data_IF_390114167295
#
_entry.id   IF_390114167295
#
_cell.length_a   1.000
_cell.length_b   1.000
_cell.length_c   1.000
_cell.angle_alpha   90.00
_cell.angle_beta   90.00
_cell.angle_gamma   90.00
#
_symmetry.space_group_name_H-M   'P 1'
#
loop_
_entity.id
_entity.type
_entity.pdbx_description
1 polymer ?
#
# COMPACT_ATOMS: atom_id res chain seq x y z
N UNK A 1 51.16 -17.52 -14.37
CA UNK A 1 49.86 -17.45 -13.45
C UNK A 1 49.85 -16.11 -12.77
N UNK A 2 49.61 -15.24 -13.76
CA UNK A 2 49.45 -13.93 -12.96
C UNK A 2 47.79 -13.47 -12.64
N UNK A 3 47.46 -14.04 -11.22
CA UNK A 3 45.69 -13.71 -10.80
C UNK A 3 46.31 -12.24 -10.38
N UNK A 4 45.72 -11.62 -11.34
CA UNK A 4 45.50 -10.11 -10.71
C UNK A 4 44.49 -9.88 -10.07
N UNK A 5 44.42 -9.58 -8.45
CA UNK A 5 43.33 -9.70 -7.51
C UNK A 5 42.00 -8.85 -7.90
N UNK A 6 42.12 -8.09 -9.28
CA UNK A 6 41.27 -6.80 -8.84
C UNK A 6 40.47 -7.87 -10.12
N UNK A 7 40.99 -8.48 -11.07
CA UNK A 7 39.85 -9.51 -12.03
C UNK A 7 39.11 -10.21 -11.45
N UNK A 8 39.38 -11.08 -10.04
CA UNK A 8 39.55 -11.91 -9.27
C UNK A 8 37.71 -11.57 -8.55
N UNK A 9 37.39 -10.51 -7.59
CA UNK A 9 36.98 -9.23 -7.09
C UNK A 9 35.92 -9.09 -8.14
N UNK A 10 36.07 -8.88 -9.53
CA UNK A 10 35.11 -8.35 -10.23
C UNK A 10 34.22 -9.72 -10.78
N UNK A 11 34.94 -10.64 -10.93
CA UNK A 11 33.83 -11.90 -11.27
C UNK A 11 33.12 -12.02 -10.18
N UNK A 12 33.48 -12.28 -9.06
CA UNK A 12 33.06 -12.78 -7.72
C UNK A 12 31.59 -11.65 -7.29
N UNK A 13 31.94 -10.18 -7.84
CA UNK A 13 30.82 -9.44 -7.13
C UNK A 13 30.01 -9.24 -8.30
N UNK A 14 30.44 -9.57 -9.93
CA UNK A 14 29.45 -10.24 -11.14
C UNK A 14 28.27 -11.65 -10.86
N UNK A 15 29.07 -12.41 -10.43
CA UNK A 15 28.34 -13.99 -10.02
C UNK A 15 27.22 -13.66 -8.73
N UNK A 16 27.95 -12.69 -7.67
CA UNK A 16 26.98 -12.65 -6.57
C UNK A 16 25.91 -11.60 -7.20
N UNK A 17 26.26 -10.61 -7.83
CA UNK A 17 24.72 -9.69 -8.66
C UNK A 17 23.61 -10.64 -8.88
N UNK A 18 24.88 -11.56 -10.04
CA UNK A 18 23.56 -12.33 -10.92
C UNK A 18 22.71 -13.11 -9.92
N UNK A 19 23.06 -13.57 -8.85
CA UNK A 19 22.52 -14.80 -7.93
C UNK A 19 21.51 -14.06 -6.97
N UNK A 20 21.58 -12.69 -6.97
CA UNK A 20 20.85 -11.91 -5.99
C UNK A 20 19.96 -11.42 -6.90
N UNK A 21 19.77 -10.84 -8.40
CA UNK A 21 18.77 -10.67 -9.50
C UNK A 21 18.16 -11.43 -9.82
N UNK A 22 18.50 -12.92 -9.75
CA UNK A 22 17.75 -13.97 -9.80
C UNK A 22 16.83 -14.22 -8.42
N UNK A 23 17.52 -13.99 -7.37
CA UNK A 23 16.21 -13.54 -6.06
C UNK A 23 15.22 -13.33 -5.86
N UNK A 24 15.78 -11.82 -6.32
CA UNK A 24 14.97 -10.50 -6.22
C UNK A 24 13.68 -10.57 -7.55
N UNK A 25 13.73 -10.89 -8.66
CA UNK A 25 13.00 -11.64 -9.16
C UNK A 25 11.88 -12.78 -8.94
N UNK A 26 12.16 -13.44 -8.52
CA UNK A 26 11.44 -14.62 -7.82
C UNK A 26 10.68 -13.94 -6.93
N UNK A 27 11.42 -13.78 -5.83
CA UNK A 27 10.56 -12.72 -4.32
C UNK A 27 9.54 -11.69 -5.20
N UNK A 28 10.02 -10.98 -6.36
CA UNK A 28 8.74 -9.92 -6.99
C UNK A 28 7.53 -10.72 -7.34
N UNK A 29 7.78 -11.70 -8.42
CA UNK A 29 6.68 -12.44 -9.02
C UNK A 29 6.33 -13.36 -7.87
N UNK A 30 6.81 -14.24 -6.57
CA UNK A 30 6.37 -14.39 -5.13
C UNK A 30 4.88 -13.12 -4.62
N UNK A 31 5.68 -12.58 -4.46
CA UNK A 31 5.08 -11.37 -3.87
C UNK A 31 3.42 -10.83 -5.06
N UNK A 32 3.73 -10.48 -6.07
CA UNK A 32 3.32 -10.23 -7.52
C UNK A 32 1.70 -11.06 -7.22
N UNK A 33 2.10 -12.94 -7.41
CA UNK A 33 1.23 -13.76 -7.40
C UNK A 33 0.61 -13.67 -6.25
N UNK A 34 1.17 -13.67 -5.14
CA UNK A 34 0.30 -13.89 -3.78
C UNK A 34 -0.99 -12.24 -3.70
N UNK A 35 -0.75 -11.14 -3.94
CA UNK A 35 -1.14 -9.97 -3.99
C UNK A 35 -2.58 -10.59 -5.11
N UNK A 36 -1.89 -11.18 -6.10
CA UNK A 36 -3.33 -11.43 -7.18
C UNK A 36 -4.25 -12.46 -7.32
N UNK A 37 -3.49 -13.14 -6.44
CA UNK A 37 -4.45 -14.62 -6.11
C UNK A 37 -5.07 -14.49 -4.99
N UNK A 38 -5.09 -13.06 -4.42
CA UNK A 38 -6.01 -12.84 -2.82
C UNK A 38 -6.64 -12.28 -3.74
N UNK A 39 -6.89 -11.32 -4.57
CA UNK A 39 -7.74 -10.39 -5.47
C UNK A 39 -8.44 -12.00 -6.46
N UNK A 40 -7.90 -12.56 -6.55
CA UNK A 40 -9.06 -13.65 -8.30
C UNK A 40 -9.29 -14.19 -6.98
N UNK A 41 -9.44 -15.20 -5.68
CA UNK A 41 -9.93 -15.55 -4.73
C UNK A 41 -10.87 -14.82 -4.70
N UNK A 42 -10.83 -13.59 -4.28
CA UNK A 42 -12.55 -13.16 -3.74
C UNK A 42 -13.42 -12.95 -4.86
N UNK A 43 -12.68 -12.32 -6.34
CA UNK A 43 -13.35 -12.40 -7.34
C UNK A 43 -14.47 -13.72 -7.91
N UNK A 44 -13.51 -15.01 -7.41
CA UNK A 44 -14.17 -15.97 -7.37
C UNK A 44 -15.27 -17.18 -6.90
N UNK A 45 -14.79 -16.38 -5.61
CA UNK A 45 -15.59 -16.48 -3.97
C UNK A 45 -16.80 -16.08 -4.58
N UNK A 46 -16.78 -14.54 -4.72
CA UNK A 46 -17.90 -13.54 -4.67
C UNK A 46 -18.85 -14.17 -6.12
N UNK A 47 -18.18 -14.67 -7.14
CA UNK A 47 -19.05 -14.99 -8.72
C UNK A 47 -19.78 -16.36 -8.24
N UNK A 48 -19.64 -16.75 -6.89
CA UNK A 48 -20.29 -17.94 -6.60
C UNK A 48 -21.80 -17.48 -6.19
N UNK A 49 -21.93 -16.55 -5.51
CA UNK A 49 -22.99 -15.62 -4.82
C UNK A 49 -24.18 -15.45 -5.40
N UNK A 50 -23.32 -14.15 -6.63
CA UNK A 50 -24.37 -13.42 -7.87
C UNK A 50 -23.89 -13.90 -9.06
N UNK A 51 -24.24 -14.57 -9.76
CA UNK A 51 -24.02 -15.03 -11.39
C UNK A 51 -25.69 -14.12 -11.77
N UNK A 52 -26.15 -13.13 -11.03
CA UNK A 52 -27.64 -12.74 -11.63
C UNK A 52 -27.63 -10.94 -11.41
N UNK A 53 -27.15 -10.86 -10.41
CA UNK A 53 -27.81 -9.96 -9.74
C UNK A 53 -26.75 -8.32 -9.11
N UNK A 54 -27.19 -7.00 -10.60
CA UNK A 54 -26.19 -6.21 -10.40
C UNK A 54 -25.74 -6.05 -8.86
N UNK A 55 -24.56 -6.27 -7.91
CA UNK A 55 -23.78 -5.37 -7.25
C UNK A 55 -24.41 -3.31 -7.29
N UNK A 56 -25.31 -3.73 -6.28
CA UNK A 56 -25.57 -2.38 -5.94
C UNK A 56 -24.10 -1.79 -5.54
N UNK A 57 -24.02 -0.84 -5.93
CA UNK A 57 -22.30 0.50 -5.78
C UNK A 57 -21.87 -0.25 -4.33
N UNK A 58 -22.83 0.09 -3.69
CA UNK A 58 -23.31 0.34 -2.44
C UNK A 58 -22.84 -1.05 -1.43
N UNK A 59 -22.57 -2.29 -2.08
CA UNK A 59 -21.97 -3.38 -1.54
C UNK A 59 -20.82 -3.91 -1.57
N UNK A 60 -20.31 -2.77 -2.89
CA UNK A 60 -18.62 -2.82 -3.01
C UNK A 60 -18.07 -1.52 -2.47
N UNK A 61 -18.58 -0.51 -2.30
CA UNK A 61 -18.59 0.59 -1.81
C UNK A 61 -18.11 1.08 -0.69
N UNK A 62 -19.54 -0.03 0.32
CA UNK A 62 -20.07 0.53 1.85
C UNK A 62 -19.40 -1.06 2.22
N UNK A 63 -19.64 -2.20 1.89
CA UNK A 63 -18.82 -3.03 2.37
C UNK A 63 -19.92 -3.60 3.51
N UNK A 64 -21.28 -3.58 3.19
CA UNK A 64 -22.59 -3.56 4.45
C UNK A 64 -22.52 -2.62 5.91
N UNK A 65 -21.84 -1.53 5.73
CA UNK A 65 -21.73 -0.74 6.69
C UNK A 65 -21.42 -1.78 7.94
N UNK A 66 -21.13 -2.92 7.94
CA UNK A 66 -20.25 -3.75 8.93
C UNK A 66 -19.01 -4.21 9.32
N UNK A 67 -17.77 -3.27 8.09
CA UNK A 67 -16.65 -2.97 8.73
C UNK A 67 -16.35 -1.78 9.58
N UNK A 68 -15.74 -3.36 10.45
CA UNK A 68 -15.56 -2.63 12.32
C UNK A 68 -14.72 -1.77 11.77
N UNK A 69 -14.44 -0.57 13.23
CA UNK A 69 -13.78 0.90 13.18
C UNK A 69 -12.32 0.46 12.80
N UNK A 70 -11.64 -1.10 13.23
CA UNK A 70 -10.59 -0.79 13.73
C UNK A 70 -10.13 -1.36 11.84
N UNK A 71 -10.28 -2.13 10.88
CA UNK A 71 -10.05 -2.61 9.53
C UNK A 71 -10.58 -1.19 9.17
N UNK A 72 -11.16 -0.19 9.08
CA UNK A 72 -11.21 0.91 8.67
C UNK A 72 -10.44 2.07 8.86
N UNK A 73 -9.74 1.88 9.80
CA UNK A 73 -8.81 2.46 10.17
C UNK A 73 -7.31 2.47 9.63
N UNK A 74 -7.63 1.23 9.81
CA UNK A 74 -6.05 0.61 9.18
C UNK A 74 -5.91 0.67 7.60
N UNK A 75 -7.49 1.02 6.87
CA UNK A 75 -7.48 0.41 5.35
C UNK A 75 -6.79 2.21 5.24
N UNK A 76 -7.13 3.48 6.32
CA UNK A 76 -7.05 4.61 6.13
C UNK A 76 -5.65 4.77 6.08
N UNK A 77 -5.41 4.52 7.21
CA UNK A 77 -3.81 4.72 7.21
C UNK A 77 -2.34 3.93 6.10
N UNK A 78 -3.24 2.82 5.41
CA UNK A 78 -2.81 2.27 4.24
C UNK A 78 -2.64 3.11 3.10
N UNK A 79 -3.28 3.88 2.85
CA UNK A 79 -3.73 4.67 1.54
C UNK A 79 -2.66 6.23 1.48
N UNK A 80 -2.42 6.14 3.19
CA UNK A 80 -1.57 7.69 3.07
C UNK A 80 0.02 7.24 2.74
N UNK A 81 0.53 5.52 2.99
CA UNK A 81 2.10 5.49 2.80
C UNK A 81 2.00 4.94 1.13
N UNK A 82 2.88 5.29 0.49
CA UNK A 82 2.79 5.16 -0.89
C UNK A 82 4.55 5.12 -1.14
N UNK A 83 4.55 4.34 -2.07
CA UNK A 83 6.31 3.48 -2.24
C UNK A 83 7.26 4.87 -2.34
N UNK A 84 7.45 5.92 -2.97
CA UNK A 84 7.36 7.42 -2.97
C UNK A 84 8.44 7.64 -1.40
N UNK A 85 7.36 7.55 -0.44
CA UNK A 85 7.12 7.89 0.62
C UNK A 85 8.75 7.37 1.46
N UNK A 86 8.71 6.46 1.28
CA UNK A 86 10.08 5.35 1.93
C UNK A 86 11.46 5.35 1.38
N UNK A 87 11.43 6.10 0.55
CA UNK A 87 12.45 6.88 -0.40
C UNK A 87 13.22 8.39 0.16
N UNK A 88 11.79 9.16 0.56
CA UNK A 88 12.03 10.44 0.50
C UNK A 88 12.23 10.49 1.76
N UNK A 89 12.31 9.62 2.78
CA UNK A 89 11.80 10.19 4.44
C UNK A 89 13.44 10.03 5.19
N UNK A 90 14.16 8.93 4.18
CA UNK A 90 15.61 8.91 4.56
C UNK A 90 16.73 10.51 4.15
N UNK A 91 16.25 10.33 2.27
CA UNK A 91 17.08 11.65 1.87
C UNK A 91 16.38 12.94 2.71
N UNK A 92 15.10 13.09 2.69
CA UNK A 92 14.98 14.31 3.66
C UNK A 92 15.88 14.09 5.39
N UNK A 93 16.15 13.02 6.22
CA UNK A 93 16.60 12.90 7.17
C UNK A 93 18.11 13.08 6.44
N UNK A 94 18.69 12.55 5.44
CA UNK A 94 20.39 12.97 5.44
C UNK A 94 20.17 14.87 4.90
N UNK A 95 19.70 15.26 4.16
CA UNK A 95 19.71 16.78 4.12
C UNK A 95 19.39 17.46 5.13
N UNK A 96 18.25 17.14 6.00
CA UNK A 96 17.83 18.03 6.95
C UNK A 96 18.32 17.88 8.46
N UNK A 97 18.66 16.78 8.53
CA UNK A 97 19.14 16.33 9.91
C UNK A 97 17.86 15.62 10.67
N UNK A 98 17.31 16.00 12.14
CA UNK A 98 16.72 15.73 13.59
C UNK A 98 15.24 16.21 12.99
N UNK A 99 15.19 17.57 12.55
CA UNK A 99 13.87 18.46 12.46
C UNK A 99 13.29 17.55 11.91
N UNK A 100 13.60 16.58 10.72
CA UNK A 100 12.73 16.18 10.00
C UNK A 100 11.50 15.17 10.66
N UNK A 101 11.83 14.86 11.96
CA UNK A 101 10.74 14.21 12.90
C UNK A 101 9.34 14.21 13.00
N UNK A 102 9.37 16.37 13.10
CA UNK A 102 8.22 17.33 12.94
C UNK A 102 7.68 16.88 11.77
N UNK A 103 7.98 16.36 11.06
CA UNK A 103 6.93 16.20 9.33
C UNK A 103 6.66 14.19 9.85
N UNK A 104 6.56 13.56 10.78
CA UNK A 104 6.20 12.42 10.83
C UNK A 104 5.12 12.45 12.06
N UNK A 105 5.09 13.52 12.74
CA UNK A 105 4.24 13.95 13.99
C UNK A 105 3.04 14.37 13.39
N UNK A 106 2.74 15.30 12.06
CA UNK A 106 2.17 15.85 11.32
C UNK A 106 0.69 15.20 10.97
N UNK A 107 0.89 14.21 10.82
CA UNK A 107 -0.22 13.29 9.56
C UNK A 107 -0.50 12.46 10.81
N UNK A 108 0.20 11.85 11.92
CA UNK A 108 -0.17 11.71 13.49
C UNK A 108 -1.05 12.37 14.28
N UNK A 109 -1.29 13.93 14.34
CA UNK A 109 -2.10 14.59 14.73
C UNK A 109 -3.34 14.95 14.08
N UNK A 110 -2.66 14.60 12.51
CA UNK A 110 -4.43 15.14 11.84
C UNK A 110 -4.93 14.15 11.27
N UNK A 111 -4.42 12.93 11.12
CA UNK A 111 -5.59 11.59 10.97
C UNK A 111 -6.67 11.72 12.03
N UNK A 112 -6.41 12.05 13.45
CA UNK A 112 -7.92 11.72 14.35
C UNK A 112 -8.62 12.79 14.32
N UNK A 113 -7.68 14.17 13.62
CA UNK A 113 -9.15 15.29 13.52
C UNK A 113 -10.02 15.07 12.25
N UNK A 114 -9.23 14.61 11.25
CA UNK A 114 -9.53 14.28 9.73
C UNK A 114 -10.81 13.11 10.62
N UNK A 115 -10.38 11.91 11.10
CA UNK A 115 -11.71 10.80 11.08
C UNK A 115 -12.89 11.80 11.96
N UNK A 116 -12.56 12.35 12.69
CA UNK A 116 -13.58 12.89 14.18
C UNK A 116 -14.59 14.37 13.06
N UNK A 117 -13.79 15.07 11.95
CA UNK A 117 -14.82 15.92 11.22
C UNK A 117 -15.37 15.24 9.95
N UNK A 118 -14.37 14.76 9.44
CA UNK A 118 -14.82 14.03 8.08
C UNK A 118 -15.82 13.07 7.98
N UNK A 119 -15.67 11.97 8.89
CA UNK A 119 -16.98 11.12 9.59
C UNK A 119 -18.20 11.53 9.74
N UNK A 120 -18.25 12.06 10.43
CA UNK A 120 -19.97 12.75 10.92
C UNK A 120 -20.45 13.76 9.79
N UNK A 121 -19.56 14.07 8.75
CA UNK A 121 -19.99 15.11 8.21
C UNK A 121 -20.50 14.46 6.65
N UNK A 122 -20.00 12.87 6.06
CA UNK A 122 -20.18 12.07 5.42
C UNK A 122 -21.04 11.53 6.02
N UNK A 123 -21.30 10.91 7.53
CA UNK A 123 -22.44 9.78 7.38
C UNK A 123 -23.72 10.83 7.88
N UNK A 124 -23.68 11.66 8.00
CA UNK A 124 -24.98 12.87 8.45
C UNK A 124 -25.54 13.04 6.72
N UNK A 125 -24.74 13.27 5.10
CA UNK A 125 -25.22 13.45 4.36
C UNK A 125 -26.09 12.07 3.80
N UNK A 126 -25.42 11.08 4.06
CA UNK A 126 -25.34 9.85 3.43
C UNK A 126 -25.10 9.63 1.98
N UNK A 127 -24.29 10.79 1.34
CA UNK A 127 -23.85 10.68 -0.16
C UNK A 127 -23.40 9.02 -0.41
N UNK A 128 -22.86 8.52 -1.54
CA UNK A 128 -22.07 7.77 -2.17
C UNK A 128 -20.89 8.07 -2.42
N UNK A 129 -20.75 9.23 -2.97
CA UNK A 129 -19.79 10.41 -3.30
C UNK A 129 -19.41 11.61 -3.51
N UNK A 130 -18.55 12.30 -3.21
CA UNK A 130 -18.27 13.55 -2.57
C UNK A 130 -18.95 14.33 -4.16
N UNK A 131 -18.78 13.93 -5.43
CA UNK A 131 -19.39 14.53 -6.32
C UNK A 131 -20.89 13.84 -6.73
N UNK A 132 -21.78 13.70 -5.92
CA UNK A 132 -23.18 13.31 -6.19
C UNK A 132 -23.99 14.69 -6.70
N UNK A 133 -23.71 15.38 -7.79
CA UNK A 133 -24.73 16.45 -8.99
C UNK A 133 -25.96 15.69 -9.29
N UNK A 134 -27.15 16.28 -8.25
CA UNK A 134 -28.50 16.04 -8.58
C UNK A 134 -29.15 16.35 -10.09
#
# INVERSE_FOLDING_TARGET
MNKNPVAVAQVISCEQFEMVLLLEYVVFVLVVAANLSLGLYFSFRRSGYSLGGGTTKDEVFLGNRALGVLPLAASSVASLYSSPALVAFPAHYYAYGWHTIFLAFAPLLCLPLATQVIVPLLHGLRITSVFEVR
#
